data_IF_209338010785
#
_entry.id   IF_209338010785
#
_cell.length_a   1.000
_cell.length_b   1.000
_cell.length_c   1.000
_cell.angle_alpha   90.00
_cell.angle_beta   90.00
_cell.angle_gamma   90.00
#
_symmetry.space_group_name_H-M   'P 1'
#
loop_
_entity.id
_entity.type
_entity.pdbx_description
1 polymer ?
#
# COMPACT_ATOMS: atom_id res chain seq x y z
N UNK A 1 0.94 -5.72 -2.61
CA UNK A 1 0.31 -4.85 -3.74
C UNK A 1 1.50 -3.96 -4.20
N UNK A 2 1.84 -3.42 -5.10
CA UNK A 2 2.12 -1.93 -5.41
C UNK A 2 0.68 -0.97 -5.52
N UNK A 3 0.33 -0.64 -4.29
CA UNK A 3 -0.59 -0.07 -3.82
C UNK A 3 -0.37 1.53 -4.25
N UNK A 4 -0.81 1.87 -5.28
CA UNK A 4 -0.52 3.86 -6.00
C UNK A 4 -1.22 4.28 -4.45
N UNK A 5 -1.28 4.20 -3.51
CA UNK A 5 -1.99 5.10 -2.30
C UNK A 5 -3.19 5.99 -2.85
N UNK A 6 -4.04 6.57 -1.87
CA UNK A 6 -4.90 7.03 -2.19
C UNK A 6 -4.94 8.73 -1.89
N UNK A 7 -5.50 9.50 -2.85
CA UNK A 7 -5.78 10.66 -2.30
C UNK A 7 -6.10 11.14 -1.04
N UNK A 8 -6.08 12.03 0.39
CA UNK A 8 -6.88 12.67 0.93
C UNK A 8 -8.10 13.06 0.48
N UNK A 9 -9.64 12.61 1.02
CA UNK A 9 -10.79 13.59 0.46
C UNK A 9 -11.00 14.33 1.41
N UNK A 10 -11.54 15.31 1.78
CA UNK A 10 -12.01 15.99 2.66
C UNK A 10 -13.37 16.71 2.44
N UNK A 11 -14.55 16.15 2.56
CA UNK A 11 -16.01 16.20 2.44
C UNK A 11 -16.62 17.23 3.62
N UNK A 12 -16.50 18.29 2.95
CA UNK A 12 -17.83 19.72 3.91
C UNK A 12 -18.87 19.57 3.66
N UNK A 13 -19.87 19.55 4.76
CA UNK A 13 -21.28 19.65 5.13
C UNK A 13 -21.55 21.19 4.91
N UNK A 14 -22.23 21.62 3.75
CA UNK A 14 -22.98 22.59 4.39
C UNK A 14 -24.27 22.43 4.46
N UNK A 15 -24.89 21.42 5.14
CA UNK A 15 -26.40 21.32 5.67
C UNK A 15 -26.88 22.43 6.66
N UNK A 16 -26.08 22.90 7.44
CA UNK A 16 -26.28 23.83 8.55
C UNK A 16 -25.74 25.23 8.40
N UNK A 17 -24.94 25.77 6.99
CA UNK A 17 -24.79 26.97 6.66
C UNK A 17 -25.87 27.72 6.78
N UNK A 18 -25.22 28.93 7.21
CA UNK A 18 -26.01 30.11 7.29
C UNK A 18 -25.31 31.24 6.28
N UNK A 19 -25.52 31.53 5.10
CA UNK A 19 -24.54 32.58 4.34
C UNK A 19 -24.37 33.76 4.51
N UNK A 20 -24.88 34.70 5.28
CA UNK A 20 -24.36 35.94 5.85
C UNK A 20 -23.42 35.64 7.06
N UNK A 21 -23.69 34.49 7.36
CA UNK A 21 -22.88 34.00 9.14
C UNK A 21 -21.10 33.51 8.26
N UNK A 22 -21.43 33.37 7.43
CA UNK A 22 -19.70 32.67 7.03
C UNK A 22 -18.79 33.89 6.09
N UNK A 23 -19.45 35.03 6.47
CA UNK A 23 -18.51 36.36 5.85
C UNK A 23 -16.88 36.32 7.31
N UNK A 24 -15.65 36.20 6.32
CA UNK A 24 -14.71 36.43 6.95
C UNK A 24 -14.22 35.10 7.81
N UNK A 25 -15.25 34.35 7.88
CA UNK A 25 -14.67 33.09 8.29
C UNK A 25 -13.98 31.86 7.47
N UNK A 26 -13.41 30.93 8.32
CA UNK A 26 -12.13 30.24 7.27
C UNK A 26 -12.30 28.97 8.04
N UNK A 27 -11.55 27.80 6.99
CA UNK A 27 -11.46 26.55 7.79
C UNK A 27 -9.99 26.19 7.18
N UNK A 28 -9.22 25.57 7.57
CA UNK A 28 -7.70 25.08 7.27
C UNK A 28 -7.90 23.35 6.60
N UNK A 29 -7.06 23.74 5.65
CA UNK A 29 -6.90 22.38 4.77
C UNK A 29 -5.27 22.16 4.39
N UNK A 30 -4.81 21.46 4.41
CA UNK A 30 -3.56 20.49 3.16
C UNK A 30 -3.55 20.07 2.05
N UNK A 31 -2.49 20.61 1.40
CA UNK A 31 -1.70 20.10 0.11
C UNK A 31 -0.41 19.53 0.63
N UNK A 32 0.14 19.09 -0.84
CA UNK A 32 1.58 18.54 -0.56
C UNK A 32 2.74 19.79 -0.30
N UNK A 33 2.15 21.13 -0.42
CA UNK A 33 3.21 22.44 0.01
C UNK A 33 2.81 22.53 1.06
N UNK A 34 1.98 22.47 1.73
CA UNK A 34 1.55 22.63 3.22
C UNK A 34 -0.09 23.46 3.78
N UNK A 35 0.11 24.42 4.73
CA UNK A 35 -1.32 24.84 5.04
C UNK A 35 -2.30 25.62 3.99
N UNK A 36 -3.35 25.67 3.96
CA UNK A 36 -4.21 26.41 2.79
C UNK A 36 -5.50 26.63 3.85
N UNK A 37 -5.91 27.90 3.75
CA UNK A 37 -6.79 28.69 4.58
C UNK A 37 -8.17 28.90 3.52
N UNK A 38 -9.00 28.16 3.41
CA UNK A 38 -10.30 28.43 2.86
C UNK A 38 -11.14 29.69 3.84
N UNK A 39 -11.25 30.39 2.94
CA UNK A 39 -12.16 31.45 3.54
C UNK A 39 -13.40 31.95 2.88
N UNK A 40 -14.54 32.20 3.17
CA UNK A 40 -16.07 32.58 2.51
C UNK A 40 -15.73 34.72 2.62
N UNK A 41 -15.89 35.30 1.24
CA UNK A 41 -17.03 36.21 1.14
C UNK A 41 -18.02 36.15 0.73
N UNK A 42 -18.87 36.98 1.62
CA UNK A 42 -20.22 37.30 1.39
C UNK A 42 -20.46 38.25 0.53
N UNK A 43 -20.88 38.51 -0.55
CA UNK A 43 -21.55 39.75 -1.40
C UNK A 43 -20.15 40.54 -1.49
N UNK A 44 -18.97 40.12 -1.60
CA UNK A 44 -17.81 40.93 -1.70
C UNK A 44 -17.65 41.85 -0.53
N UNK A 45 -17.85 41.89 0.96
CA UNK A 45 -18.27 42.58 1.75
C UNK A 45 -16.93 42.38 3.44
N UNK A 46 -16.35 41.14 2.97
CA UNK A 46 -15.64 40.90 3.91
C UNK A 46 -14.14 41.57 3.33
N UNK A 47 -12.95 41.79 4.50
CA UNK A 47 -11.92 41.60 3.97
C UNK A 47 -11.20 40.25 4.32
N UNK A 48 -10.19 39.75 3.65
CA UNK A 48 -9.82 38.77 4.15
C UNK A 48 -8.91 38.17 5.27
N UNK A 49 -9.23 37.06 5.75
CA UNK A 49 -8.84 36.92 7.27
C UNK A 49 -7.37 36.57 7.42
N UNK A 50 -6.79 36.34 8.26
CA UNK A 50 -5.32 36.16 8.57
C UNK A 50 -5.57 34.53 9.38
N UNK A 51 -5.53 33.96 8.32
CA UNK A 51 -5.95 32.47 8.63
C UNK A 51 -4.50 31.56 9.45
N UNK A 52 -3.13 32.09 8.53
CA UNK A 52 -1.88 31.71 9.04
C UNK A 52 -1.39 30.19 8.68
N UNK A 53 -2.10 30.16 7.45
CA UNK A 53 -2.07 29.02 6.55
C UNK A 53 -0.82 29.65 5.35
N UNK A 54 0.11 28.77 4.83
CA UNK A 54 1.34 29.60 3.92
C UNK A 54 0.29 30.05 2.55
N UNK A 55 -0.71 29.57 2.23
CA UNK A 55 -1.50 30.37 1.23
C UNK A 55 -3.12 30.37 1.59
N UNK A 56 -3.85 31.54 0.83
CA UNK A 56 -5.45 31.63 1.20
C UNK A 56 -6.11 31.04 -0.36
N UNK A 57 -7.30 30.55 0.18
CA UNK A 57 -8.62 30.35 -1.04
C UNK A 57 -9.73 31.35 -0.71
N UNK A 58 -10.10 32.33 -1.39
CA UNK A 58 -11.13 32.79 -1.52
C UNK A 58 -12.48 32.04 -1.89
N UNK A 59 -13.66 31.84 -1.01
CA UNK A 59 -14.86 31.71 -1.93
C UNK A 59 -15.79 32.08 -2.24
N UNK A 60 -16.04 33.30 -2.87
CA UNK A 60 -17.33 34.04 -3.10
C UNK A 60 -18.85 33.41 -3.31
N UNK A 61 -19.53 34.26 -2.11
CA UNK A 61 -20.46 33.52 -2.02
C UNK A 61 -21.71 34.85 -1.98
N UNK A 62 -22.56 34.23 -1.95
CA UNK A 62 -23.87 35.82 -2.13
C UNK A 62 -25.22 34.98 -0.32
N UNK A 63 -25.16 36.40 0.22
CA UNK A 63 -26.26 36.54 1.19
C UNK A 63 -27.42 35.20 0.74
N UNK A 64 -27.60 35.54 -0.57
CA UNK A 64 -29.00 34.52 -0.35
C UNK A 64 -28.93 33.12 -1.63
N UNK A 65 -27.31 32.69 -1.02
CA UNK A 65 -27.06 31.17 -1.67
C UNK A 65 -27.88 30.25 -0.55
N UNK A 66 -28.55 29.27 -1.47
CA UNK A 66 -28.98 27.97 -0.54
C UNK A 66 -27.29 27.31 -0.17
N UNK A 67 -27.45 26.01 0.84
CA UNK A 67 -26.58 25.36 1.43
C UNK A 67 -25.99 24.33 -0.07
N UNK A 68 -26.92 24.16 -1.29
CA UNK A 68 -26.49 23.28 -2.40
C UNK A 68 -25.76 24.18 -3.03
N UNK A 69 -25.96 25.72 -3.72
CA UNK A 69 -24.94 26.75 -3.72
C UNK A 69 -23.86 27.00 -3.36
N UNK A 70 -23.46 27.02 -2.14
CA UNK A 70 -22.51 27.33 -1.18
C UNK A 70 -21.46 25.80 -1.26
N UNK A 71 -22.05 24.97 -1.24
CA UNK A 71 -21.06 23.63 -1.87
C UNK A 71 -20.96 23.53 -3.26
N UNK A 72 -21.63 23.97 -3.78
CA UNK A 72 -21.67 23.74 -5.39
C UNK A 72 -19.94 25.22 -5.75
N UNK A 73 -19.89 26.62 -5.34
CA UNK A 73 -19.24 27.29 -5.35
C UNK A 73 -17.93 26.95 -4.97
N UNK A 74 -17.95 26.16 -3.50
CA UNK A 74 -16.48 26.07 -2.94
C UNK A 74 -16.21 25.25 -3.80
N UNK A 75 -16.97 23.85 -4.36
CA UNK A 75 -15.91 23.39 -5.12
C UNK A 75 -15.40 23.87 -6.90
N UNK A 76 -16.28 24.91 -7.14
CA UNK A 76 -15.80 25.36 -8.69
C UNK A 76 -14.43 26.06 -8.16
N UNK A 77 -14.60 27.04 -7.05
CA UNK A 77 -13.27 27.84 -6.71
C UNK A 77 -12.47 26.79 -6.28
N UNK A 78 -12.23 25.82 -5.35
CA UNK A 78 -11.23 25.13 -5.61
C UNK A 78 -10.94 24.16 -6.52
N UNK A 79 -11.05 23.76 -7.29
CA UNK A 79 -10.72 23.05 -8.79
C UNK A 79 -9.93 24.36 -9.80
N UNK A 80 -10.31 25.45 -9.30
CA UNK A 80 -9.26 26.52 -9.64
C UNK A 80 -7.88 26.66 -9.42
N UNK A 81 -7.64 25.81 -8.22
CA UNK A 81 -6.28 25.35 -7.72
C UNK A 81 -5.71 24.17 -7.84
N UNK A 82 -4.91 24.23 -8.49
CA UNK A 82 -4.27 22.83 -9.10
C UNK A 82 -3.77 21.59 -7.85
N UNK A 83 -3.76 22.24 -6.88
CA UNK A 83 -3.84 21.28 -5.37
C UNK A 83 -4.89 20.21 -5.24
N UNK A 84 -5.87 20.53 -5.71
CA UNK A 84 -7.59 20.12 -5.58
C UNK A 84 -8.00 19.49 -6.60
N UNK A 85 -8.71 18.56 -6.60
CA UNK A 85 -9.67 18.37 -7.32
C UNK A 85 -10.83 18.22 -6.61
N UNK A 86 -12.13 18.91 -6.80
CA UNK A 86 -12.95 19.05 -5.96
C UNK A 86 -14.54 18.54 -7.03
N UNK A 87 -15.68 18.37 -6.31
CA UNK A 87 -17.02 18.24 -6.57
C UNK A 87 -18.10 18.30 -5.28
N UNK A 88 -19.19 18.87 -6.43
CA UNK A 88 -20.10 18.31 -5.03
C UNK A 88 -21.62 18.08 -5.32
N UNK A 89 -21.86 17.72 -4.46
CA UNK A 89 -23.44 16.48 -4.31
C UNK A 89 -24.10 17.33 -3.36
N UNK A 90 -25.64 17.77 -4.16
CA UNK A 90 -26.43 18.20 -2.66
C UNK A 90 -25.55 18.91 -1.57
N UNK A 91 -25.81 18.93 -0.56
CA UNK A 91 -25.35 20.19 0.58
C UNK A 91 -23.82 19.60 0.79
N UNK A 92 -22.86 19.10 0.27
CA UNK A 92 -21.80 18.48 0.46
C UNK A 92 -20.83 19.00 -0.89
N UNK A 93 -19.75 19.42 -0.42
CA UNK A 93 -18.59 19.42 -1.19
C UNK A 93 -17.81 18.31 -0.90
N UNK A 94 -16.41 17.89 -1.96
CA UNK A 94 -15.51 16.53 -1.70
C UNK A 94 -14.74 17.39 -2.43
N UNK A 95 -13.72 17.23 -1.54
CA UNK A 95 -11.99 18.27 -2.03
C UNK A 95 -11.35 17.30 -1.54
N UNK A 96 -10.67 16.66 -3.06
CA UNK A 96 -9.67 15.69 -3.48
C UNK A 96 -8.46 16.26 -3.32
N UNK A 97 -7.19 15.63 -2.93
CA UNK A 97 -6.02 16.26 -2.65
C UNK A 97 -5.65 15.77 -3.99
N UNK A 98 -4.23 16.52 -4.82
CA UNK A 98 -3.94 16.51 -6.16
C UNK A 98 -2.98 15.07 -6.34
N UNK A 99 -2.29 14.73 -4.66
CA UNK A 99 -1.34 14.07 -4.42
C UNK A 99 -1.96 12.83 -3.59
N UNK A 100 -1.79 11.74 -3.51
CA UNK A 100 -1.73 10.39 -2.87
C UNK A 100 -0.83 10.86 -1.55
N UNK A 101 -1.81 10.13 -0.04
CA UNK A 101 -0.93 10.11 0.64
C UNK A 101 -1.19 10.60 1.69
N UNK A 102 -0.65 10.68 2.82
CA UNK A 102 -2.11 10.91 4.44
C UNK A 102 -0.99 12.45 4.52
N UNK A 103 -1.93 13.09 4.41
CA UNK A 103 -1.74 14.30 5.10
C UNK A 103 -2.66 14.91 6.46
N UNK A 104 -1.90 16.01 6.91
CA UNK A 104 -2.81 16.51 7.97
C UNK A 104 -4.57 16.70 7.54
N UNK A 105 -5.31 16.19 8.71
CA UNK A 105 -6.74 16.75 8.91
C UNK A 105 -7.36 17.87 8.67
N UNK A 106 -8.25 18.42 7.92
CA UNK A 106 -8.73 19.56 7.57
C UNK A 106 -9.53 19.95 8.87
N UNK A 107 -9.48 21.11 9.42
CA UNK A 107 -10.11 21.82 11.08
C UNK A 107 -10.76 22.89 10.61
N UNK A 108 -11.87 22.68 11.14
CA UNK A 108 -12.95 24.02 11.07
C UNK A 108 -12.40 24.99 12.03
N UNK A 109 -12.03 26.50 11.99
CA UNK A 109 -11.62 27.36 13.13
C UNK A 109 -12.87 27.83 13.51
N UNK A 110 -13.95 28.48 12.27
CA UNK A 110 -14.91 29.43 12.95
C UNK A 110 -16.25 29.15 12.28
N UNK A 111 -16.00 28.57 10.96
CA UNK A 111 -17.17 28.47 9.99
C UNK A 111 -18.58 27.80 10.92
N UNK A 112 -18.72 26.78 11.38
CA UNK A 112 -19.54 25.92 11.94
C UNK A 112 -19.86 24.70 10.91
N UNK A 113 -19.00 24.87 9.62
CA UNK A 113 -19.53 23.65 8.62
C UNK A 113 -19.19 22.12 9.42
N UNK A 114 -19.81 21.02 8.90
CA UNK A 114 -19.16 19.78 9.21
C UNK A 114 -17.94 19.34 8.33
N UNK A 115 -16.78 18.49 8.89
CA UNK A 115 -15.93 17.43 8.36
C UNK A 115 -16.09 16.35 8.23
N UNK A 116 -15.87 15.94 7.56
CA UNK A 116 -15.47 14.01 7.47
C UNK A 116 -14.50 14.43 6.71
N UNK A 117 -13.26 13.22 7.26
CA UNK A 117 -11.87 12.98 6.27
C UNK A 117 -12.36 11.44 6.21
N UNK A 118 -11.94 11.33 4.96
CA UNK A 118 -11.51 10.33 4.34
C UNK A 118 -9.80 10.11 4.47
N UNK A 119 -9.12 9.76 5.13
CA UNK A 119 -7.50 10.15 5.09
C UNK A 119 -6.81 9.14 3.82
N UNK A 120 -5.63 9.58 3.48
CA UNK A 120 -5.14 9.77 2.17
C UNK A 120 -4.21 8.45 2.66
N UNK A 121 -3.71 7.66 1.75
CA UNK A 121 -2.92 6.38 1.82
C UNK A 121 -1.56 6.79 0.87
N UNK A 122 -0.64 6.71 1.42
CA UNK A 122 1.25 6.91 0.76
C UNK A 122 1.05 5.45 -0.16
N UNK A 123 1.32 5.61 -1.44
CA UNK A 123 1.88 4.69 -2.57
C UNK A 123 3.14 3.84 -1.68
N UNK A 124 2.83 2.15 -1.47
CA UNK A 124 3.62 1.36 -0.56
C UNK A 124 4.62 0.77 -2.14
N UNK A 125 5.31 0.94 -2.58
CA UNK A 125 6.20 0.70 -3.87
C UNK A 125 7.15 -0.81 -2.79
N UNK A 126 7.12 -1.74 -4.34
CA UNK A 126 7.97 -2.85 -3.77
C UNK A 126 9.24 -2.70 -4.35
N UNK A 127 9.52 -1.44 -5.15
CA UNK A 127 10.90 -1.44 -5.38
C UNK A 127 12.08 -1.13 -4.75
N UNK A 128 13.20 -2.38 -4.79
CA UNK A 128 14.31 -2.08 -4.59
C UNK A 128 13.93 -2.93 -2.79
N UNK A 129 12.53 -3.53 -2.73
CA UNK A 129 12.64 -3.78 -1.81
C UNK A 129 13.00 -5.49 -1.63
N UNK A 130 13.31 -6.03 -0.50
CA UNK A 130 13.55 -7.31 -0.37
C UNK A 130 13.52 -8.41 0.54
N UNK A 131 13.30 -9.75 0.70
CA UNK A 131 13.23 -10.55 1.62
C UNK A 131 14.43 -11.51 1.12
N UNK A 132 14.88 -12.29 2.60
CA UNK A 132 15.96 -13.42 2.58
C UNK A 132 15.31 -14.76 2.43
N UNK A 133 15.78 -15.80 1.48
CA UNK A 133 15.53 -17.31 0.96
C UNK A 133 16.41 -17.77 1.40
N UNK A 134 16.43 -18.96 1.45
CA UNK A 134 17.51 -19.80 1.24
C UNK A 134 17.26 -21.38 1.12
N UNK A 135 18.48 -21.46 0.40
CA UNK A 135 18.13 -23.17 -0.30
C UNK A 135 18.87 -24.35 0.34
N UNK A 136 18.40 -25.43 0.13
CA UNK A 136 18.75 -26.68 0.85
C UNK A 136 20.24 -26.83 1.64
N UNK A 137 20.18 -26.27 3.08
CA UNK A 137 21.70 -26.60 3.45
C UNK A 137 22.38 -25.54 3.21
N UNK A 138 21.37 -24.52 3.10
CA UNK A 138 22.16 -22.93 2.89
C UNK A 138 23.18 -22.39 1.91
N UNK A 139 23.52 -23.59 0.69
CA UNK A 139 24.27 -23.54 -0.10
C UNK A 139 23.95 -22.48 -1.04
N UNK A 140 23.28 -22.14 -1.33
CA UNK A 140 22.71 -20.88 -1.58
C UNK A 140 22.24 -19.64 -1.14
N UNK A 141 22.50 -18.41 -0.44
CA UNK A 141 21.48 -17.42 0.18
C UNK A 141 20.81 -16.91 -0.47
N UNK A 142 19.86 -16.57 -0.71
CA UNK A 142 19.69 -15.56 -1.64
C UNK A 142 18.95 -13.66 -1.12
N UNK A 143 18.43 -13.12 -1.78
CA UNK A 143 17.85 -12.20 -1.49
C UNK A 143 16.75 -12.08 -2.93
N UNK A 144 15.46 -12.07 -2.52
CA UNK A 144 14.06 -11.91 -3.80
C UNK A 144 14.18 -10.53 -3.61
N UNK A 145 14.58 -9.56 -4.49
CA UNK A 145 14.29 -8.29 -4.75
C UNK A 145 12.98 -7.65 -5.90
N UNK A 146 12.51 -6.73 -5.47
CA UNK A 146 11.66 -6.03 -6.89
C UNK A 146 12.01 -5.26 -7.64
N UNK A 147 11.89 -5.35 -8.65
CA UNK A 147 12.12 -4.14 -10.06
C UNK A 147 10.80 -3.88 -11.01
N UNK A 148 10.29 -2.20 -10.01
CA UNK A 148 9.26 -2.20 -10.79
C UNK A 148 9.69 -0.99 -11.46
N UNK A 149 8.93 -1.75 -12.82
CA UNK A 149 9.31 -0.85 -14.45
C UNK A 149 10.31 -1.08 -14.67
N UNK A 150 10.95 -1.66 -13.80
CA UNK A 150 12.97 -1.79 -14.77
C UNK A 150 13.43 -0.18 -14.21
N UNK A 151 12.64 0.31 -13.32
CA UNK A 151 13.52 1.46 -12.58
C UNK A 151 14.03 1.37 -11.00
N UNK A 152 14.19 -0.58 -10.77
CA UNK A 152 14.60 -0.74 -9.84
C UNK A 152 16.79 -1.10 -10.12
N UNK A 153 17.24 -0.31 -8.51
CA UNK A 153 18.38 -0.64 -8.58
C UNK A 153 19.04 -1.75 -7.44
N UNK A 154 19.20 -2.94 -8.09
CA UNK A 154 19.76 -4.50 -7.35
C UNK A 154 20.68 -4.11 -6.11
N UNK A 155 20.40 -4.08 -4.87
CA UNK A 155 20.62 -3.46 -3.32
C UNK A 155 22.21 -4.53 -3.41
N UNK A 156 22.00 -5.37 -4.28
CA UNK A 156 23.72 -5.66 -4.02
C UNK A 156 24.33 -6.65 -2.74
N UNK A 157 23.30 -7.47 -2.07
CA UNK A 157 23.66 -8.22 -0.75
C UNK A 157 25.15 -8.98 -0.77
N UNK A 158 26.01 -8.55 0.01
CA UNK A 158 27.28 -9.02 -0.17
C UNK A 158 27.05 -10.62 0.74
N UNK A 159 27.47 -11.70 0.05
CA UNK A 159 27.52 -12.72 0.24
C UNK A 159 25.77 -13.29 -0.05
N UNK A 160 25.34 -13.01 -1.00
CA UNK A 160 24.12 -13.63 -1.42
C UNK A 160 23.86 -13.35 -2.72
N UNK A 161 22.59 -14.11 -3.59
CA UNK A 161 22.74 -13.71 -4.77
C UNK A 161 21.18 -13.26 -4.68
N UNK A 162 21.15 -12.46 -5.87
CA UNK A 162 19.76 -11.84 -6.50
C UNK A 162 18.60 -12.48 -6.77
N UNK A 163 17.70 -12.68 -6.62
CA UNK A 163 16.60 -13.05 -7.20
C UNK A 163 15.41 -11.89 -7.88
N UNK A 164 15.97 -11.09 -8.90
CA UNK A 164 15.03 -10.04 -9.33
C UNK A 164 13.41 -10.39 -9.83
N UNK A 165 12.26 -10.20 -9.46
CA UNK A 165 11.29 -9.70 -9.62
C UNK A 165 10.91 -8.58 -10.39
N UNK A 166 10.85 -8.82 -11.86
CA UNK A 166 10.26 -7.81 -12.53
C UNK A 166 9.00 -7.45 -12.58
N UNK A 167 8.64 -6.51 -11.87
CA UNK A 167 7.01 -5.94 -11.42
C UNK A 167 6.83 -4.89 -12.16
N UNK A 168 5.37 -4.65 -12.71
CA UNK A 168 5.08 -3.20 -13.60
C UNK A 168 3.97 -2.63 -12.38
N UNK A 169 4.28 -1.02 -12.78
CA UNK A 169 3.07 -0.77 -11.65
C UNK A 169 1.91 -0.76 -11.75
N UNK A 170 1.47 -1.01 -10.86
CA UNK A 170 -0.43 -1.31 -10.47
C UNK A 170 0.02 -2.79 -11.05
N UNK A 171 0.38 -3.36 -11.06
CA UNK A 171 0.20 -5.07 -10.93
C UNK A 171 -0.50 -5.38 -9.74
N UNK A 172 -1.52 -6.55 -9.71
CA UNK A 172 -2.47 -7.08 -9.13
C UNK A 172 -1.81 -7.93 -7.78
N UNK A 173 -1.68 -7.94 -6.48
CA UNK A 173 -1.43 -8.61 -5.43
C UNK A 173 -0.93 -10.32 -6.25
N UNK A 174 -1.87 -10.66 -7.12
CA UNK A 174 -1.85 -11.98 -7.69
C UNK A 174 -1.19 -12.46 -9.02
N UNK A 175 -0.96 -11.03 -9.86
CA UNK A 175 -0.14 -10.77 -10.96
C UNK A 175 1.32 -10.71 -9.95
N UNK A 176 1.15 -9.94 -8.91
CA UNK A 176 3.20 -9.98 -8.44
C UNK A 176 3.42 -11.20 -7.55
N UNK A 177 2.38 -12.29 -6.81
CA UNK A 177 2.96 -13.34 -6.37
C UNK A 177 3.39 -14.37 -7.92
N UNK A 178 2.33 -14.66 -8.66
CA UNK A 178 2.71 -15.29 -10.24
C UNK A 178 3.98 -14.98 -10.27
N UNK A 179 4.71 -13.55 -10.75
CA UNK A 179 5.84 -12.93 -10.87
C UNK A 179 6.90 -13.39 -10.23
N UNK A 180 6.92 -13.27 -8.67
CA UNK A 180 7.71 -13.99 -7.69
C UNK A 180 7.80 -15.19 -7.92
N UNK A 181 7.23 -15.94 -7.77
CA UNK A 181 6.83 -17.64 -7.89
C UNK A 181 7.50 -18.23 -9.00
N UNK A 182 7.74 -17.72 -10.18
CA UNK A 182 8.15 -17.90 -11.85
C UNK A 182 9.50 -17.09 -11.51
N UNK A 183 10.01 -16.02 -10.82
CA UNK A 183 11.64 -16.22 -10.31
C UNK A 183 12.14 -16.48 -9.42
N UNK A 184 11.71 -17.27 -8.62
CA UNK A 184 12.25 -18.02 -7.63
C UNK A 184 12.25 -19.46 -8.28
N UNK A 185 11.50 -19.80 -9.23
CA UNK A 185 11.53 -21.11 -9.17
C UNK A 185 12.87 -21.08 -10.99
N UNK A 186 12.89 -20.07 -11.49
CA UNK A 186 13.92 -19.94 -12.29
C UNK A 186 15.16 -20.67 -12.12
N UNK A 187 15.59 -20.53 -10.68
CA UNK A 187 16.66 -20.76 -9.86
C UNK A 187 17.12 -22.38 -9.51
N UNK A 188 15.67 -23.25 -10.31
CA UNK A 188 15.53 -24.10 -9.78
C UNK A 188 15.97 -25.12 -8.53
N UNK A 189 16.12 -24.15 -7.20
CA UNK A 189 16.37 -24.70 -6.26
C UNK A 189 15.43 -24.64 -5.18
N UNK A 190 14.28 -24.04 -5.40
CA UNK A 190 12.90 -23.97 -5.08
C UNK A 190 11.30 -24.70 -5.62
N UNK A 191 10.44 -25.00 -5.17
CA UNK A 191 9.66 -25.19 -5.90
C UNK A 191 8.22 -24.27 -5.09
N UNK A 192 8.28 -23.05 -6.12
CA UNK A 192 7.15 -22.25 -5.26
C UNK A 192 5.70 -22.40 -6.45
N UNK A 193 4.90 -22.25 -5.58
CA UNK A 193 3.39 -22.43 -5.87
C UNK A 193 2.40 -21.03 -5.22
N UNK A 194 1.87 -20.25 -6.30
CA UNK A 194 0.84 -19.66 -5.95
C UNK A 194 -0.40 -19.85 -5.43
N UNK A 195 -0.82 -19.70 -4.15
CA UNK A 195 -2.03 -20.52 -3.57
C UNK A 195 -3.58 -19.48 -3.83
N UNK A 196 -4.70 -19.33 -3.58
CA UNK A 196 -5.56 -18.70 -3.29
C UNK A 196 -4.64 -17.18 -2.62
N UNK A 197 -5.62 -15.90 -3.07
CA UNK A 197 -5.23 -14.97 -2.54
C UNK A 197 -3.89 -14.17 -2.43
N UNK A 198 -3.25 -14.66 -3.38
CA UNK A 198 -1.44 -14.21 -3.47
C UNK A 198 -0.87 -14.68 -2.57
N UNK A 199 -0.81 -15.83 -1.82
CA UNK A 199 -0.05 -16.75 -1.00
C UNK A 199 1.01 -17.61 -1.79
N UNK A 200 2.33 -17.34 -1.56
CA UNK A 200 3.17 -18.13 -1.98
C UNK A 200 3.23 -19.46 -0.88
N UNK A 201 3.21 -20.76 -1.97
CA UNK A 201 4.19 -21.97 -0.84
C UNK A 201 5.31 -22.29 -1.58
N UNK A 202 6.67 -21.52 -0.84
CA UNK A 202 7.81 -21.78 -1.17
C UNK A 202 8.20 -23.05 -0.22
N UNK A 203 9.13 -24.10 -1.13
CA UNK A 203 9.80 -25.91 -0.76
C UNK A 203 10.70 -25.44 -1.27
N UNK A 204 12.03 -25.90 -0.89
CA UNK A 204 13.20 -26.23 -1.07
C UNK A 204 13.13 -27.30 -2.32
N UNK A 205 13.56 -27.33 -3.07
CA UNK A 205 13.68 -28.36 -4.32
C UNK A 205 14.37 -29.85 -3.71
N UNK A 206 15.12 -29.46 -2.78
CA UNK A 206 16.18 -30.41 -2.35
C UNK A 206 15.63 -30.72 -0.68
N UNK A 207 15.74 -31.64 0.02
CA UNK A 207 15.98 -31.89 1.72
C UNK A 207 17.46 -31.18 2.14
N UNK A 208 17.31 -30.68 3.24
CA UNK A 208 18.16 -30.08 3.58
C UNK A 208 18.11 -29.10 5.08
N UNK A 209 18.55 -28.65 5.72
CA UNK A 209 18.21 -27.88 7.00
C UNK A 209 18.42 -26.74 6.67
N UNK A 210 18.05 -25.36 6.99
CA UNK A 210 17.87 -24.16 6.29
C UNK A 210 17.38 -23.12 6.76
N UNK A 211 18.40 -21.99 6.59
CA UNK A 211 17.71 -20.98 7.98
C UNK A 211 16.27 -20.16 7.47
N UNK A 212 15.23 -19.86 8.56
CA UNK A 212 14.58 -19.17 8.54
C UNK A 212 14.33 -17.95 7.40
N UNK A 213 12.98 -18.04 6.66
CA UNK A 213 13.01 -16.66 5.50
C UNK A 213 12.39 -15.90 6.63
N UNK A 214 12.75 -14.22 5.95
CA UNK A 214 13.24 -13.24 6.67
C UNK A 214 12.92 -12.11 5.91
N UNK A 215 11.34 -10.85 6.54
CA UNK A 215 10.93 -10.05 5.29
C UNK A 215 12.43 -9.17 6.07
N UNK A 216 13.28 -7.81 5.14
CA UNK A 216 13.43 -7.13 5.19
C UNK A 216 13.03 -5.62 5.49
N UNK A 217 12.06 -5.78 4.14
CA UNK A 217 11.20 -4.07 3.91
C UNK A 217 10.50 -4.07 2.68
N UNK A 218 9.49 -5.44 2.56
CA UNK A 218 8.78 -5.48 1.86
C UNK A 218 7.65 -5.02 2.14
N UNK A 219 7.51 -5.67 4.01
CA UNK A 219 5.91 -5.82 4.84
C UNK A 219 5.56 -6.89 4.30
N UNK A 220 6.11 -8.25 3.96
CA UNK A 220 5.28 -9.02 3.39
C UNK A 220 5.19 -9.72 4.65
N UNK A 221 4.24 -10.88 4.91
CA UNK A 221 3.44 -11.25 5.97
C UNK A 221 4.30 -12.72 5.64
N UNK A 222 5.10 -13.13 6.46
CA UNK A 222 6.21 -14.57 6.15
C UNK A 222 5.43 -15.46 7.48
N UNK A 223 5.02 -16.73 7.22
CA UNK A 223 4.31 -17.62 7.46
C UNK A 223 5.47 -19.06 7.52
N UNK A 224 6.40 -19.24 7.77
CA UNK A 224 7.34 -20.64 8.35
C UNK A 224 6.46 -21.93 8.74
N UNK A 225 6.30 -22.71 7.90
CA UNK A 225 5.27 -23.87 8.76
C UNK A 225 6.04 -25.39 9.28
N UNK A 226 7.42 -25.51 8.57
CA UNK A 226 8.20 -26.08 8.44
C UNK A 226 9.98 -25.59 8.29
N UNK A 227 10.61 -25.72 9.19
CA UNK A 227 11.92 -25.31 8.97
C UNK A 227 12.82 -26.33 8.00
N UNK A 228 13.70 -25.81 7.05
CA UNK A 228 14.45 -27.17 7.03
C UNK A 228 15.15 -27.79 7.68
N UNK A 229 14.56 -29.59 7.55
CA UNK A 229 15.40 -30.47 8.82
C UNK A 229 16.09 -31.30 7.98
N UNK A 230 17.50 -31.65 9.04
CA UNK A 230 18.35 -32.39 8.30
C UNK A 230 17.79 -33.75 8.55
N UNK A 231 17.47 -34.03 7.14
CA UNK A 231 16.73 -35.48 6.54
C UNK A 231 17.78 -36.96 6.33
N UNK A 232 18.56 -37.06 7.67
CA UNK A 232 19.46 -37.85 7.41
C UNK A 232 18.55 -39.21 6.82
N UNK A 233 19.24 -40.46 6.03
CA UNK A 233 18.49 -41.35 5.78
C UNK A 233 18.80 -42.21 7.20
N UNK A 234 17.65 -42.12 8.02
CA UNK A 234 17.71 -42.94 9.42
C UNK A 234 18.27 -44.45 9.61
N UNK A 235 17.61 -45.33 8.29
CA UNK A 235 17.80 -46.51 8.19
C UNK A 235 17.35 -46.88 6.56
N UNK A 236 17.61 -48.08 5.84
CA UNK A 236 16.88 -48.57 4.75
C UNK A 236 16.33 -50.01 5.47
N UNK A 237 15.19 -50.19 5.09
CA UNK A 237 14.36 -51.51 5.62
C UNK A 237 14.62 -52.41 4.32
N UNK A 238 14.97 -53.70 4.59
CA UNK A 238 14.70 -54.09 3.59
C UNK A 238 13.59 -55.49 3.85
N UNK A 239 12.70 -55.99 3.38
CA UNK A 239 11.32 -56.96 3.83
C UNK A 239 11.36 -57.89 2.53
N UNK A 240 11.90 -58.84 2.74
CA UNK A 240 11.52 -59.86 2.00
C UNK A 240 10.14 -61.15 2.12
N UNK A 241 9.88 -61.31 0.87
CA UNK A 241 8.46 -62.32 0.94
C UNK A 241 8.89 -63.90 0.80
N UNK A 242 8.17 -64.52 0.81
CA UNK A 242 8.11 -65.55 0.12
C UNK A 242 7.42 -65.87 -1.15
N UNK A 243 7.09 -66.79 -1.35
CA UNK A 243 6.71 -67.36 -2.60
C UNK A 243 4.63 -67.48 -2.44
N UNK A 244 3.70 -66.76 -1.29
CA UNK A 244 2.84 -66.48 -0.72
C UNK A 244 2.70 -65.25 -0.51
N UNK A 245 3.72 -64.40 -0.57
CA UNK A 245 3.50 -62.96 -0.47
C UNK A 245 3.41 -62.64 1.21
N UNK A 246 4.03 -63.66 2.16
CA UNK A 246 4.12 -63.78 3.25
C UNK A 246 5.05 -63.09 4.17
N UNK A 247 5.99 -61.97 5.08
CA UNK A 247 6.82 -61.29 5.27
C UNK A 247 7.49 -62.35 6.19
N UNK A 248 8.83 -62.84 5.20
CA UNK A 248 9.71 -63.37 6.20
C UNK A 248 10.90 -63.09 6.96
N UNK A 249 11.45 -61.38 6.57
CA UNK A 249 12.27 -60.94 7.00
C UNK A 249 11.88 -59.54 7.12
N UNK A 250 12.71 -58.98 7.96
CA UNK A 250 12.56 -57.09 8.23
C UNK A 250 13.97 -57.31 8.85
N UNK A 251 15.16 -56.61 7.55
CA UNK A 251 16.39 -56.56 8.57
C UNK A 251 16.41 -55.07 7.85
N UNK A 252 16.89 -54.08 9.26
CA UNK A 252 16.86 -52.76 9.22
C UNK A 252 18.91 -52.96 8.97
N UNK A 253 18.98 -51.70 7.80
CA UNK A 253 20.48 -51.62 8.08
C UNK A 253 21.23 -50.33 8.30
N UNK A 254 21.82 -49.81 9.35
CA UNK A 254 22.09 -48.95 9.92
C UNK A 254 23.24 -48.18 8.76
#
# INVERSE_FOLDING_TARGET
>A
DDYQGEPEITTISTLTAIPITLSGKYFIIYDDVGTVGVWFDVDNSSLAPITGALRDIEIDILSTDNNVAIASKLAITMNGDAKFVASAASTSAYLTASTVGNLLNASDVDTGLGFIIDDGIAPNTLNNKYFYLYSANDVIEYYVWYNVDGLGTDPAIGGKTGIEVEIVANDLSTVVATKTALAINDTEKFNCQVGTDAVLYINNARGGETSATEDVNTGFYIRQLIAGENRALIATLFIEYDGNNEIISVERDD
#
